data_IF_257782550833
#
_entry.id   IF_257782550833
#
_cell.length_a   1.000
_cell.length_b   1.000
_cell.length_c   1.000
_cell.angle_alpha   90.00
_cell.angle_beta   90.00
_cell.angle_gamma   90.00
#
_symmetry.space_group_name_H-M   'P 1'
#
loop_
_entity.id
_entity.type
_entity.pdbx_description
1 polymer ?
#
# COMPACT_ATOMS: atom_id res chain seq x y z
N UNK A 1 10.64 -23.48 -20.95
CA UNK A 1 10.24 -23.12 -19.30
C UNK A 1 10.14 -21.54 -19.55
N UNK A 2 8.87 -20.72 -19.43
CA UNK A 2 8.44 -19.36 -19.81
C UNK A 2 8.71 -18.57 -18.40
N UNK A 3 9.48 -18.18 -18.45
CA UNK A 3 9.65 -16.99 -17.17
C UNK A 3 9.20 -16.03 -17.28
N UNK A 4 7.99 -16.38 -16.58
CA UNK A 4 6.66 -15.08 -16.67
C UNK A 4 7.58 -13.53 -16.32
N UNK A 5 7.93 -12.48 -17.14
CA UNK A 5 8.26 -11.53 -16.68
C UNK A 5 7.54 -11.00 -15.83
N UNK A 6 8.25 -11.21 -14.42
CA UNK A 6 7.60 -9.50 -13.63
C UNK A 6 7.53 -8.13 -14.03
N UNK A 7 6.23 -8.03 -13.47
CA UNK A 7 5.71 -6.77 -13.99
C UNK A 7 6.32 -5.72 -13.40
N UNK A 8 7.35 -4.53 -13.65
CA UNK A 8 7.50 -3.32 -13.14
C UNK A 8 6.59 -2.97 -12.19
N UNK A 9 6.71 -1.95 -11.23
CA UNK A 9 5.83 -1.57 -10.22
C UNK A 9 4.92 -0.25 -11.18
N UNK A 10 5.68 0.30 -12.33
CA UNK A 10 5.17 1.35 -13.55
C UNK A 10 4.19 0.57 -14.37
N UNK A 11 4.46 -0.46 -14.42
CA UNK A 11 3.50 -1.51 -15.31
C UNK A 11 2.17 -1.70 -14.86
N UNK A 12 2.91 -2.45 -13.27
CA UNK A 12 1.06 -2.35 -12.34
C UNK A 12 0.31 -0.97 -12.29
N UNK A 13 1.04 -0.18 -12.23
CA UNK A 13 0.36 0.98 -11.81
C UNK A 13 -0.43 1.33 -13.17
N UNK A 14 0.01 1.22 -14.38
CA UNK A 14 -0.74 1.56 -15.40
C UNK A 14 -1.99 0.69 -15.72
N UNK A 15 -1.98 -0.98 -15.05
CA UNK A 15 -3.06 -1.60 -15.36
C UNK A 15 -3.91 -1.02 -14.33
N UNK A 16 -3.96 0.12 -13.19
CA UNK A 16 -5.44 1.20 -13.10
C UNK A 16 -6.00 1.67 -13.55
N UNK A 17 -5.52 1.86 -15.04
CA UNK A 17 -6.42 2.68 -16.15
C UNK A 17 -7.16 1.69 -16.57
N UNK A 18 -7.32 0.38 -16.05
CA UNK A 18 -8.14 -0.91 -16.93
C UNK A 18 -8.77 -1.27 -15.53
N UNK A 19 -8.19 -1.88 -14.53
CA UNK A 19 -8.55 -2.55 -13.73
C UNK A 19 -9.26 -2.01 -12.23
N UNK A 20 -9.23 -0.86 -11.96
CA UNK A 20 -9.54 -0.16 -10.65
C UNK A 20 -10.73 0.45 -10.94
N UNK A 21 -11.82 -0.05 -10.41
CA UNK A 21 -13.12 0.10 -10.05
C UNK A 21 -13.53 1.72 -9.60
N UNK A 22 -14.47 2.43 -10.39
CA UNK A 22 -14.97 3.04 -10.84
C UNK A 22 -15.43 4.33 -9.46
N UNK A 23 -15.30 3.54 -8.43
CA UNK A 23 -15.61 4.10 -7.21
C UNK A 23 -14.30 4.55 -6.30
N UNK A 24 -13.16 4.38 -6.62
CA UNK A 24 -12.30 4.55 -6.62
C UNK A 24 -11.63 6.31 -7.15
N UNK A 25 -12.59 6.57 -8.49
CA UNK A 25 -12.33 7.90 -8.49
C UNK A 25 -13.55 8.56 -9.25
N UNK A 26 -14.44 8.24 -8.60
CA UNK A 26 -16.05 8.87 -9.01
C UNK A 26 -16.25 10.23 -8.42
N UNK A 27 -15.34 10.84 -7.57
CA UNK A 27 -15.22 12.12 -6.60
C UNK A 27 -16.42 12.17 -5.17
N UNK A 28 -16.90 10.89 -5.04
CA UNK A 28 -17.83 10.56 -4.02
C UNK A 28 -16.80 9.89 -2.83
N UNK A 29 -16.15 8.81 -2.97
CA UNK A 29 -15.82 8.17 -1.73
C UNK A 29 -14.15 8.88 -1.63
N UNK A 30 -13.60 8.58 -0.55
CA UNK A 30 -12.15 8.89 -0.21
C UNK A 30 -11.31 7.63 -0.57
N UNK A 31 -10.29 7.72 -1.22
CA UNK A 31 -9.15 6.81 -1.34
C UNK A 31 -9.20 5.77 -0.01
N UNK A 32 -9.46 4.72 -0.19
CA UNK A 32 -8.87 3.80 1.07
C UNK A 32 -7.20 3.35 1.51
N UNK A 33 -6.94 3.02 0.94
CA UNK A 33 -5.00 2.68 0.65
C UNK A 33 -4.59 2.27 -0.55
N UNK A 34 -3.45 2.91 -0.45
CA UNK A 34 -2.16 2.18 -1.46
C UNK A 34 -1.48 1.26 -0.92
N UNK A 35 -1.76 0.09 -1.26
CA UNK A 35 -0.56 -1.63 -0.97
C UNK A 35 0.25 -1.52 -2.07
N UNK A 36 1.71 -2.23 -1.54
CA UNK A 36 2.07 -2.89 -1.90
C UNK A 36 2.65 -4.09 -1.25
N UNK A 37 3.26 -5.01 -1.87
CA UNK A 37 3.47 -6.84 -1.47
C UNK A 37 5.16 -7.06 -1.53
N UNK A 38 5.68 -7.25 -0.87
CA UNK A 38 6.90 -8.25 -0.86
C UNK A 38 6.87 -9.63 -0.56
N UNK A 39 7.11 -10.94 -1.79
CA UNK A 39 7.16 -12.10 -1.56
C UNK A 39 7.82 -12.63 -0.49
N UNK A 40 7.42 -13.96 0.28
CA UNK A 40 8.09 -14.22 1.66
C UNK A 40 8.36 -15.62 0.68
N UNK A 41 10.05 -15.79 0.88
CA UNK A 41 11.34 -16.77 0.56
C UNK A 41 10.31 -18.02 0.83
N UNK A 42 10.53 -18.87 -0.37
CA UNK A 42 10.06 -19.63 -0.31
C UNK A 42 10.67 -21.26 0.42
N UNK A 43 10.09 -22.03 1.66
CA UNK A 43 10.93 -22.94 3.09
C UNK A 43 11.50 -21.77 4.12
N UNK A 44 10.79 -20.83 4.49
CA UNK A 44 10.79 -19.72 5.11
C UNK A 44 10.31 -20.40 6.78
N UNK A 45 10.97 -20.54 7.50
CA UNK A 45 10.60 -21.05 8.40
C UNK A 45 9.76 -20.21 9.66
N UNK A 46 9.42 -20.73 10.52
CA UNK A 46 8.78 -19.40 11.38
C UNK A 46 9.20 -18.81 11.93
N UNK A 47 10.69 -19.21 12.73
CA UNK A 47 11.75 -18.12 12.79
C UNK A 47 12.60 -17.48 12.22
N UNK A 48 12.35 -17.75 11.14
CA UNK A 48 12.51 -17.19 9.98
C UNK A 48 11.77 -16.05 9.57
N UNK A 49 10.76 -16.40 9.40
CA UNK A 49 9.26 -15.26 9.33
C UNK A 49 9.80 -13.99 10.01
N UNK A 50 10.09 -14.19 11.52
CA UNK A 50 10.32 -13.01 12.57
C UNK A 50 11.73 -12.00 11.68
N UNK A 51 12.73 -12.33 11.16
CA UNK A 51 13.99 -11.57 11.00
C UNK A 51 13.57 -11.08 9.14
N UNK A 52 12.68 -11.58 8.52
CA UNK A 52 12.30 -11.10 7.47
C UNK A 52 11.43 -9.72 7.79
N UNK A 53 10.13 -10.21 8.96
CA UNK A 53 9.65 -9.22 9.16
C UNK A 53 10.26 -7.52 9.56
N UNK A 54 11.61 -8.32 11.07
CA UNK A 54 12.16 -7.40 11.15
C UNK A 54 12.96 -6.43 10.75
N UNK A 55 13.31 -7.23 9.49
CA UNK A 55 14.05 -6.68 8.19
C UNK A 55 13.14 -5.36 7.69
N UNK A 56 12.17 -5.56 7.14
CA UNK A 56 11.13 -5.44 6.19
C UNK A 56 11.11 -3.82 7.27
N UNK A 57 10.45 -4.15 8.22
CA UNK A 57 10.52 -2.90 8.52
C UNK A 57 11.41 -1.98 9.34
N UNK A 58 12.72 -2.49 9.47
CA UNK A 58 13.90 -1.56 9.08
C UNK A 58 14.04 -0.81 7.84
N UNK A 59 13.87 -1.90 6.90
CA UNK A 59 13.47 -0.75 5.49
C UNK A 59 12.72 0.22 5.33
N UNK A 60 11.38 0.10 5.81
CA UNK A 60 10.53 1.00 6.01
C UNK A 60 10.52 2.23 6.72
N UNK A 61 11.26 1.71 7.94
CA UNK A 61 10.87 2.72 8.82
C UNK A 61 12.34 4.01 8.67
N UNK A 62 12.91 4.01 7.27
CA UNK A 62 14.20 4.73 7.11
C UNK A 62 13.31 5.60 5.22
N UNK A 63 12.53 5.37 5.02
CA UNK A 63 11.21 5.88 4.10
C UNK A 63 10.99 6.99 4.02
N UNK A 64 10.78 7.71 2.98
CA UNK A 64 10.06 9.16 2.92
C UNK A 64 8.48 9.01 3.46
N UNK A 65 7.16 8.21 3.03
CA UNK A 65 6.19 7.99 3.65
C UNK A 65 6.24 6.76 3.77
N UNK A 66 5.92 6.47 5.61
CA UNK A 66 5.99 5.82 6.54
C UNK A 66 4.32 5.04 6.49
N UNK A 67 4.89 3.37 6.45
CA UNK A 67 3.72 2.36 6.20
C UNK A 67 3.12 2.32 7.52
N UNK A 68 1.77 2.49 6.90
CA UNK A 68 0.61 2.17 8.52
C UNK A 68 1.13 0.42 8.87
N UNK A 69 0.77 -0.44 7.96
CA UNK A 69 0.67 -2.04 8.26
C UNK A 69 1.54 -2.52 7.35
N UNK A 70 2.32 -4.01 8.12
CA UNK A 70 2.31 -5.13 7.45
C UNK A 70 1.20 -6.16 7.90
N UNK A 71 0.72 -6.50 7.01
CA UNK A 71 -0.48 -8.00 7.26
C UNK A 71 0.70 -8.88 6.12
N UNK A 72 0.67 -10.13 7.38
CA UNK A 72 1.22 -11.08 7.14
C UNK A 72 0.33 -12.37 6.37
N UNK A 73 0.67 -12.71 4.92
CA UNK A 73 -0.08 -13.82 4.10
C UNK A 73 0.73 -15.36 3.97
N UNK A 74 0.50 -16.47 3.57
CA UNK A 74 0.88 -17.27 3.41
C UNK A 74 2.41 -17.25 2.78
N UNK A 75 2.05 -16.22 1.07
CA UNK A 75 3.04 -16.24 0.28
C UNK A 75 3.65 -14.81 0.28
N UNK A 76 3.52 -13.54 1.01
CA UNK A 76 3.73 -12.60 0.56
C UNK A 76 3.68 -11.66 2.09
N UNK A 77 4.12 -10.41 2.40
CA UNK A 77 3.96 -9.56 3.46
C UNK A 77 3.48 -8.13 2.46
N UNK A 78 2.04 -8.25 2.66
CA UNK A 78 1.18 -6.91 2.28
C UNK A 78 1.79 -5.45 3.16
N UNK A 79 2.00 -4.37 2.64
CA UNK A 79 1.83 -3.57 2.89
C UNK A 79 1.76 -2.18 2.59
N UNK A 80 0.74 -1.47 3.92
CA UNK A 80 -0.55 -0.48 3.36
C UNK A 80 0.11 0.70 4.00
N UNK A 81 -0.50 1.78 3.10
CA UNK A 81 0.27 3.70 2.78
C UNK A 81 -1.58 3.94 3.11
N UNK A 82 -1.79 4.10 4.36
CA UNK A 82 -3.41 4.75 4.17
C UNK A 82 -3.42 6.68 4.32
N UNK A 83 -4.52 6.53 3.74
CA UNK A 83 -4.45 8.15 3.21
C UNK A 83 -4.58 8.99 5.10
N UNK A 84 -3.92 10.49 4.82
CA UNK A 84 -4.02 11.14 6.34
C UNK A 84 -5.09 11.69 5.68
N UNK A 85 -6.34 11.71 6.91
CA UNK A 85 -7.59 12.53 6.28
C UNK A 85 -8.10 12.48 5.17
N UNK A 86 -8.99 12.96 4.44
CA UNK A 86 -10.08 12.98 3.29
C UNK A 86 -9.01 12.95 2.06
N UNK A 87 -8.43 12.18 1.60
CA UNK A 87 -7.87 12.34 0.10
C UNK A 87 -8.62 11.26 -0.92
N UNK A 88 -9.17 11.97 -2.07
CA UNK A 88 -9.69 12.00 -3.44
C UNK A 88 -9.58 12.36 -4.25
N UNK A 89 -9.54 11.43 -5.45
CA UNK A 89 -9.68 11.65 -7.09
C UNK A 89 -11.15 11.71 -7.79
N UNK A 90 -10.84 12.70 -8.65
CA UNK A 90 -12.37 13.08 -9.65
C UNK A 90 -11.89 12.16 -10.66
N UNK A 91 -10.97 11.53 -10.96
CA UNK A 91 -10.99 11.21 -12.38
C UNK A 91 -9.82 10.22 -13.05
N UNK A 92 -10.47 9.08 -13.56
CA UNK A 92 -9.20 7.68 -13.34
C UNK A 92 -7.62 8.39 -13.74
N UNK A 93 -7.54 9.44 -14.57
CA UNK A 93 -6.25 9.96 -14.80
C UNK A 93 -5.45 10.43 -13.82
N UNK A 94 -6.40 11.05 -12.75
CA UNK A 94 -5.78 11.48 -11.58
C UNK A 94 -5.41 9.87 -10.59
N UNK A 95 -5.94 9.05 -10.46
CA UNK A 95 -6.01 7.75 -9.97
C UNK A 95 -4.80 7.11 -10.31
N UNK A 96 -4.73 7.25 -11.53
CA UNK A 96 -3.50 6.30 -12.46
C UNK A 96 -2.03 7.71 -12.22
N UNK A 97 -2.20 8.65 -12.16
CA UNK A 97 -1.41 9.95 -11.88
C UNK A 97 -0.67 9.26 -10.00
N UNK A 98 -1.61 9.01 -9.22
CA UNK A 98 -1.15 8.98 -8.09
C UNK A 98 -0.35 7.47 -7.95
N UNK A 99 -0.86 6.42 -8.55
CA UNK A 99 -0.32 5.28 -8.38
C UNK A 99 0.89 5.20 -9.90
N UNK A 100 1.68 6.16 -9.97
CA UNK A 100 2.55 6.12 -11.04
C UNK A 100 3.55 6.95 -9.50
N UNK A 101 3.02 8.02 -9.02
CA UNK A 101 3.73 8.44 -8.31
C UNK A 101 4.21 7.49 -6.75
N UNK A 102 3.31 6.51 -6.64
CA UNK A 102 3.21 5.07 -5.68
C UNK A 102 4.62 4.14 -6.44
N UNK A 103 4.52 3.90 -7.73
CA UNK A 103 5.46 3.26 -8.02
C UNK A 103 6.82 3.68 -7.80
N UNK A 104 7.01 5.05 -8.01
CA UNK A 104 8.05 5.40 -8.27
C UNK A 104 8.42 5.53 -7.08
N UNK A 105 7.66 5.70 -6.16
CA UNK A 105 8.04 5.95 -4.29
C UNK A 105 8.76 4.51 -4.27
N UNK A 106 8.46 3.36 -4.55
CA UNK A 106 8.06 1.55 -4.53
C UNK A 106 9.75 1.29 -4.82
N UNK A 107 10.11 1.79 -6.72
CA UNK A 107 11.33 1.41 -6.97
C UNK A 107 12.35 2.39 -6.24
N UNK A 108 11.75 3.47 -5.97
CA UNK A 108 13.28 4.25 -5.27
C UNK A 108 13.38 3.56 -3.68
N UNK A 109 12.96 2.42 -2.97
CA UNK A 109 13.16 2.34 -1.89
C UNK A 109 14.30 1.20 -1.35
N UNK A 110 14.22 1.04 -2.37
CA UNK A 110 15.85 -0.53 -2.41
C UNK A 110 14.79 -1.60 -2.09
N UNK A 111 14.16 -1.76 -0.91
CA UNK A 111 13.10 -3.04 -0.82
C UNK A 111 13.22 -4.02 -2.13
N UNK A 112 14.01 -5.40 -2.12
CA UNK A 112 14.15 -6.56 -3.04
C UNK A 112 12.62 -6.95 -2.83
N UNK A 113 12.01 -6.81 -4.60
CA UNK A 113 10.81 -7.93 -4.92
C UNK A 113 9.66 -6.71 -4.41
N UNK A 114 9.67 -5.84 -3.93
CA UNK A 114 8.27 -5.07 -3.38
C UNK A 114 7.78 -4.44 -4.58
N UNK A 115 6.58 -4.83 -4.81
CA UNK A 115 5.90 -4.47 -6.10
C UNK A 115 4.42 -3.83 -5.39
N UNK A 116 3.68 -3.19 -6.16
CA UNK A 116 2.08 -3.17 -6.08
C UNK A 116 1.39 -3.92 -5.42
N UNK A 117 0.94 -4.04 -5.01
CA UNK A 117 -0.71 -5.42 -4.58
C UNK A 117 -1.51 -4.76 -5.21
N UNK A 118 -1.94 -5.35 -6.82
CA UNK A 118 -3.01 -5.07 -8.03
C UNK A 118 -4.41 -5.56 -7.11
N UNK A 119 -4.30 -6.23 -6.40
CA UNK A 119 -5.48 -6.75 -5.41
C UNK A 119 -6.29 -5.36 -4.60
N UNK A 120 -5.16 -4.74 -3.98
CA UNK A 120 -6.20 -3.12 -3.78
C UNK A 120 -7.38 -2.61 -4.61
N UNK A 121 -7.33 -2.54 -6.47
CA UNK A 121 -7.67 -2.09 -6.87
C UNK A 121 -9.21 -2.64 -7.14
N UNK A 122 -9.77 -3.77 -6.22
CA UNK A 122 -10.84 -4.31 -5.61
C UNK A 122 -11.58 -3.95 -4.58
N UNK A 123 -10.62 -3.52 -3.99
CA UNK A 123 -10.97 -3.29 -2.66
C UNK A 123 -12.74 -1.53 -2.37
N UNK A 124 -13.00 -2.23 -1.66
CA UNK A 124 -14.07 -1.26 -0.89
C UNK A 124 -13.75 0.05 -1.06
N UNK A 125 -14.02 1.40 -1.38
CA UNK A 125 -13.65 2.75 -1.13
C UNK A 125 -13.84 2.74 0.17
N UNK A 126 -13.07 3.76 1.10
CA UNK A 126 -13.08 4.60 2.21
C UNK A 126 -14.78 4.78 2.64
N UNK A 127 -15.15 5.32 3.67
CA UNK A 127 -15.90 6.35 4.04
C UNK A 127 -16.34 7.28 2.73
N UNK A 128 -17.61 7.36 2.55
CA UNK A 128 -18.19 8.27 1.44
C UNK A 128 -18.21 9.99 2.20
N UNK A 129 -17.48 11.00 1.39
CA UNK A 129 -17.33 12.60 2.09
C UNK A 129 -18.08 13.34 1.72
N UNK A 130 -19.36 12.81 1.62
CA UNK A 130 -20.37 13.25 1.39
C UNK A 130 -21.41 14.39 2.39
N UNK A 131 -20.97 13.84 3.24
CA UNK A 131 -21.20 14.53 4.85
C UNK A 131 -20.11 15.55 5.27
N UNK A 132 -18.98 15.59 4.42
CA UNK A 132 -17.75 16.17 4.77
C UNK A 132 -17.66 17.45 4.33
N UNK A 133 -16.68 18.77 5.15
CA UNK A 133 -17.06 19.94 4.18
C UNK A 133 -15.69 19.64 3.15
N UNK A 134 -15.66 20.24 2.35
CA UNK A 134 -15.05 20.50 0.93
C UNK A 134 -13.66 20.93 1.93
N UNK A 135 -13.50 22.03 2.71
CA UNK A 135 -12.23 21.95 3.02
C UNK A 135 -11.53 21.58 3.76
N UNK A 136 -11.98 20.15 4.07
CA UNK A 136 -11.46 18.84 4.85
C UNK A 136 -10.95 17.58 3.92
N UNK A 137 -11.38 17.87 2.75
CA UNK A 137 -11.33 16.67 1.22
C UNK A 137 -9.78 17.19 0.49
N UNK A 138 -8.80 17.10 1.02
CA UNK A 138 -8.07 16.66 -1.13
C UNK A 138 -8.57 16.46 -1.88
N UNK A 139 -8.15 17.11 -2.97
CA UNK A 139 -9.26 16.20 -4.58
C UNK A 139 -8.02 16.11 -5.23
N UNK A 140 -6.75 16.85 -4.93
CA UNK A 140 -5.11 16.45 -5.47
C UNK A 140 -4.54 15.59 -4.97
N UNK A 141 -4.58 14.54 -4.39
CA UNK A 141 -3.84 14.18 -3.28
C UNK A 141 -2.19 13.54 -4.39
N UNK A 142 -1.24 13.54 -3.59
CA UNK A 142 0.22 13.64 -3.97
C UNK A 142 0.68 12.16 -3.11
N UNK A 143 1.17 11.58 -3.80
CA UNK A 143 1.71 10.27 -2.73
C UNK A 143 3.12 10.52 -2.23
N UNK A 144 2.90 11.43 -0.93
CA UNK A 144 4.05 11.93 -0.20
C UNK A 144 3.31 12.09 1.39
N UNK A 145 4.33 12.45 1.87
CA UNK A 145 4.19 11.75 3.44
C UNK A 145 3.20 12.69 4.50
N UNK A 146 2.63 13.94 3.51
CA UNK A 146 1.89 14.94 4.16
C UNK A 146 0.39 14.17 3.60
N UNK A 147 0.29 13.44 2.99
CA UNK A 147 -1.17 12.87 1.89
C UNK A 147 -1.14 11.57 2.62
N UNK A 148 -0.27 10.73 2.42
CA UNK A 148 -0.15 9.34 3.04
C UNK A 148 0.94 8.71 4.17
N UNK A 149 0.70 7.54 4.71
CA UNK A 149 1.48 6.90 5.53
C UNK A 149 1.01 7.64 7.07
N UNK A 150 2.04 6.52 7.62
CA UNK A 150 1.91 6.75 9.32
C UNK A 150 2.83 7.62 9.27
N UNK A 151 2.17 8.64 10.35
CA UNK A 151 2.80 9.78 11.52
C UNK A 151 4.14 9.34 12.16
N UNK A 152 4.94 10.14 12.03
CA UNK A 152 6.64 10.23 12.26
C UNK A 152 6.09 9.68 14.21
N UNK A 153 6.56 8.60 14.78
CA UNK A 153 6.01 8.40 15.86
C UNK A 153 4.93 7.17 16.09
N UNK A 154 4.51 7.11 15.08
CA UNK A 154 3.38 5.96 14.97
C UNK A 154 4.11 4.69 14.52
N UNK A 155 3.46 3.47 15.68
CA UNK A 155 4.66 2.28 15.29
C UNK A 155 3.97 1.57 13.47
N UNK A 156 4.41 0.85 13.10
CA UNK A 156 3.88 0.24 12.32
C UNK A 156 3.03 -1.10 12.58
N UNK A 157 2.11 -0.99 12.22
CA UNK A 157 0.94 -2.37 12.75
C UNK A 157 1.49 -3.76 12.21
N UNK A 158 1.35 -4.97 12.97
CA UNK A 158 1.72 -6.35 12.15
C UNK A 158 0.50 -6.82 12.64
N UNK A 159 -0.08 -7.51 11.50
CA UNK A 159 -1.30 -8.39 11.97
C UNK A 159 -0.77 -9.52 10.85
N UNK A 160 -1.23 -10.83 11.70
CA UNK A 160 -0.92 -11.97 10.46
C UNK A 160 -2.18 -12.25 10.55
N UNK A 161 -2.14 -12.18 9.14
CA UNK A 161 -3.66 -13.08 8.31
C UNK A 161 -3.49 -14.25 7.75
N UNK A 162 -1.92 -14.76 7.99
CA UNK A 162 -1.67 -16.33 7.83
C UNK A 162 -1.91 -17.43 8.90
N UNK A 163 -3.00 -16.52 10.06
CA UNK A 163 -2.85 -17.06 11.09
C UNK A 163 -4.99 -17.88 11.50
N UNK A 164 -5.41 -18.83 12.08
CA UNK A 164 -4.72 -19.65 12.88
C UNK A 164 -3.13 -19.73 13.30
N UNK A 165 -2.78 -19.12 14.50
CA UNK A 165 -1.73 -18.43 15.31
C UNK A 165 -0.97 -17.37 15.21
N UNK A 166 -1.25 -16.22 15.73
CA UNK A 166 -0.44 -15.46 16.98
C UNK A 166 1.13 -15.16 16.08
N UNK A 167 0.85 -13.63 16.12
CA UNK A 167 2.20 -12.95 16.73
C UNK A 167 1.86 -11.72 17.09
N UNK A 168 2.38 -11.59 18.79
CA UNK A 168 1.79 -10.53 18.76
C UNK A 168 2.80 -9.10 18.92
N UNK A 169 2.27 -7.96 18.94
CA UNK A 169 2.66 -6.82 19.30
C UNK A 169 4.20 -6.74 19.29
N UNK A 170 5.44 -6.13 18.54
CA UNK A 170 6.49 -6.03 18.34
C UNK A 170 6.74 -4.33 18.75
N UNK A 171 7.00 -3.75 19.97
CA UNK A 171 7.02 -2.52 20.61
C UNK A 171 8.18 -2.26 19.45
#
# INVERSE_FOLDING_TARGET
MYVKAEKSNYQIAISSLTDARGDHYDGVNAIYRLAAQVPIPAGTSPGGMQRVIKRLVKDLSVQKVLANRISVHKDFLEIDFYPRGFQMVMTRGQYAGLQLEFAKFLDQTGISGIAIQDGSYMDDPEDSVKSVCNDLINFFPEFNSKCFGAKKNEPIEIINCSSFELYGEVA
#
